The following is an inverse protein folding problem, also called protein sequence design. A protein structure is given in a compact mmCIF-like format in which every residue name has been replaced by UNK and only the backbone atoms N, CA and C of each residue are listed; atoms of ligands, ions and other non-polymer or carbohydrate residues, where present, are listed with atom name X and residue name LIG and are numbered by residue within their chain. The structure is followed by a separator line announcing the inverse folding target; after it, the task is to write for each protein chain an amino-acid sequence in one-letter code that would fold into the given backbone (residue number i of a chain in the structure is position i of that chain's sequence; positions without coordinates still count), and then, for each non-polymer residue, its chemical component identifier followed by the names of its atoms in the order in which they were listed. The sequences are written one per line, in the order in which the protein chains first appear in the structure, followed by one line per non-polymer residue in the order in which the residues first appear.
data_IF_594484592257
#
_entry.id   IF_594484592257
#
_cell.length_a   1.000
_cell.length_b   1.000
_cell.length_c   1.000
_cell.angle_alpha   90.00
_cell.angle_beta   90.00
_cell.angle_gamma   90.00
#
_symmetry.space_group_name_H-M   'P 1'
#
loop_
_entity.id
_entity.type
_entity.pdbx_description
1 polymer ?
#
# COMPACT_ATOMS: atom_id res chain seq x y z
N UNK A 1 -1.30 11.81 -7.54
CA UNK A 1 -2.51 11.15 -6.04
C UNK A 1 -2.19 9.90 -5.70
N UNK A 2 -1.77 8.90 -6.30
CA UNK A 2 -1.75 7.80 -5.93
C UNK A 2 -0.56 7.77 -4.70
N UNK A 3 0.31 8.30 -4.64
CA UNK A 3 1.11 8.11 -3.18
C UNK A 3 0.39 8.40 -2.05
N UNK A 4 -0.57 9.94 -2.11
CA UNK A 4 -1.11 10.49 -1.35
C UNK A 4 -2.67 9.65 -1.10
N UNK A 5 -2.79 9.22 -1.58
CA UNK A 5 -4.32 8.24 -1.14
C UNK A 5 -4.11 6.86 -0.69
N UNK A 6 -2.82 6.21 -0.81
CA UNK A 6 -2.13 5.07 -0.22
C UNK A 6 -1.71 5.82 1.55
N UNK A 7 -0.54 6.87 1.36
CA UNK A 7 -0.42 7.35 2.47
C UNK A 7 -1.80 7.62 3.50
N UNK A 8 -2.81 8.10 3.27
CA UNK A 8 -4.01 8.31 3.65
C UNK A 8 -4.56 7.19 4.47
N UNK A 9 -5.04 6.39 3.27
CA UNK A 9 -5.45 5.08 4.13
C UNK A 9 -4.57 4.09 5.04
N UNK A 10 -3.05 4.41 4.73
CA UNK A 10 -2.01 3.68 5.14
C UNK A 10 -2.19 4.00 6.97
N UNK A 11 -2.47 5.24 7.14
CA UNK A 11 -2.35 6.31 8.52
C UNK A 11 -3.35 5.69 9.00
N UNK A 12 -4.99 5.75 8.48
CA UNK A 12 -6.46 5.53 8.70
C UNK A 12 -6.26 3.95 9.64
N UNK A 13 -5.24 2.94 8.17
CA UNK A 13 -5.35 1.63 8.63
C UNK A 13 -4.60 1.26 10.08
N UNK A 14 -3.43 2.22 9.87
CA UNK A 14 -3.12 2.18 11.43
C UNK A 14 -3.33 2.56 12.89
N UNK A 15 -4.49 3.68 12.69
CA UNK A 15 -4.94 4.00 13.84
C UNK A 15 -5.46 3.28 14.52
N UNK A 16 -5.48 2.11 15.10
CA UNK A 16 -5.65 1.08 15.74
C UNK A 16 -4.21 0.06 15.63
N UNK A 17 -3.66 -0.16 17.11
CA UNK A 17 -3.00 -1.25 17.72
C UNK A 17 -3.09 -2.65 16.84
N UNK A 18 -4.21 -2.94 16.35
CA UNK A 18 -4.17 -4.61 16.13
C UNK A 18 -3.41 -4.57 14.84
N UNK A 19 -2.62 -3.78 13.93
CA UNK A 19 -2.14 -3.74 12.80
C UNK A 19 -0.85 -4.51 13.50
N UNK A 20 0.58 -5.03 13.33
CA UNK A 20 1.55 -5.13 13.47
C UNK A 20 2.74 -4.12 12.64
N UNK A 21 3.46 -3.55 13.78
CA UNK A 21 4.14 -2.73 13.03
C UNK A 21 4.51 -3.23 11.75
N UNK A 22 4.82 -4.33 11.36
CA UNK A 22 5.37 -4.66 10.22
C UNK A 22 4.61 -4.14 8.82
N UNK A 23 3.03 -3.71 8.91
CA UNK A 23 1.98 -3.65 8.43
C UNK A 23 2.38 -2.07 7.74
N UNK A 24 2.81 -1.10 8.87
CA UNK A 24 3.22 0.23 8.93
C UNK A 24 4.69 0.21 7.88
N UNK A 25 5.48 -0.76 8.16
CA UNK A 25 7.33 -0.56 8.27
C UNK A 25 6.70 -1.39 6.13
N UNK A 26 6.10 -1.80 6.01
CA UNK A 26 5.56 -2.07 4.42
C UNK A 26 5.40 -1.19 3.50
N UNK A 27 4.18 -0.41 4.40
CA UNK A 27 3.39 0.38 3.36
C UNK A 27 4.21 1.83 3.34
N UNK A 28 4.57 1.93 4.44
CA UNK A 28 5.31 3.60 4.67
C UNK A 28 6.60 3.43 3.72
N UNK A 29 7.74 2.05 3.46
CA UNK A 29 8.43 2.05 2.64
C UNK A 29 8.24 1.77 1.34
N UNK A 30 7.29 1.57 0.77
CA UNK A 30 6.55 1.60 -0.37
C UNK A 30 6.59 2.85 -0.92
N UNK A 31 5.99 3.84 -0.13
CA UNK A 31 5.81 5.04 -0.22
C UNK A 31 6.67 5.79 -0.70
N UNK A 32 7.87 5.89 0.38
CA UNK A 32 9.11 6.20 0.12
C UNK A 32 10.12 6.14 -0.99
N UNK A 33 9.80 4.89 -1.64
CA UNK A 33 10.17 4.15 -3.02
C UNK A 33 9.57 4.91 -4.16
N UNK A 34 7.88 5.37 -3.66
CA UNK A 34 6.88 5.98 -4.68
C UNK A 34 7.66 7.40 -4.90
N UNK A 35 8.23 7.96 -3.63
CA UNK A 35 8.59 9.59 -3.97
C UNK A 35 9.42 10.00 -4.67
N UNK A 36 10.51 8.66 -4.47
CA UNK A 36 11.92 8.68 -5.24
C UNK A 36 11.23 8.46 -7.06
N UNK A 37 10.50 7.45 -6.84
CA UNK A 37 10.03 7.31 -8.22
C UNK A 37 9.83 8.36 -9.23
N UNK A 38 9.06 9.84 -8.12
CA UNK A 38 8.40 10.51 -8.75
C UNK A 38 9.76 11.93 -8.95
N UNK A 39 10.39 11.82 -8.23
CA UNK A 39 11.87 12.67 -7.70
C UNK A 39 12.64 12.32 -9.30
N UNK A 40 12.90 10.99 -9.57
CA UNK A 40 13.68 10.41 -10.44
C UNK A 40 12.99 9.63 -11.79
N UNK A 41 12.55 10.56 -12.20
CA UNK A 41 11.93 10.48 -13.59
C UNK A 41 11.94 9.29 -14.45
N UNK A 42 13.24 9.44 -14.99
CA UNK A 42 13.97 9.08 -16.09
C UNK A 42 14.96 7.74 -15.43
N UNK A 43 15.09 7.25 -14.11
CA UNK A 43 14.88 6.43 -14.15
C UNK A 43 13.77 5.05 -13.75
N UNK A 44 14.42 4.06 -14.86
CA UNK A 44 13.40 3.11 -14.47
C UNK A 44 13.34 1.91 -13.42
N UNK A 45 14.76 1.96 -13.39
CA UNK A 45 14.80 1.03 -11.76
C UNK A 45 14.17 1.60 -10.91
N UNK A 46 13.69 3.00 -10.73
CA UNK A 46 13.17 3.82 -9.47
C UNK A 46 11.52 3.05 -9.59
N UNK A 47 11.35 3.17 -11.10
CA UNK A 47 9.80 2.97 -11.15
C UNK A 47 9.65 1.56 -11.18
N UNK A 48 10.48 0.64 -11.48
CA UNK A 48 10.23 -0.93 -10.78
C UNK A 48 10.46 -1.20 -9.80
N UNK A 49 11.15 -0.86 -8.95
CA UNK A 49 11.09 -0.86 -7.85
C UNK A 49 9.85 -0.55 -6.64
N UNK A 50 9.11 0.43 -7.30
CA UNK A 50 7.46 0.63 -6.51
C UNK A 50 6.30 -0.03 -7.27
N UNK A 51 6.84 -0.65 -8.53
CA UNK A 51 5.71 -1.50 -9.00
C UNK A 51 6.14 -3.10 -7.79
N UNK A 52 7.34 -3.33 -7.87
CA UNK A 52 7.89 -4.79 -7.13
C UNK A 52 7.32 -4.61 -5.39
N UNK A 53 7.71 -3.00 -5.12
CA UNK A 53 7.09 -2.88 -3.66
C UNK A 53 5.66 -3.04 -3.90
N UNK A 54 5.24 -2.17 -4.72
CA UNK A 54 3.60 -2.71 -4.33
C UNK A 54 3.09 -3.87 -4.44
N UNK A 55 3.27 -4.28 -5.12
CA UNK A 55 3.00 -6.05 -5.57
C UNK A 55 3.48 -7.11 -4.12
N UNK A 56 4.57 -6.62 -3.67
CA UNK A 56 5.00 -7.30 -1.98
C UNK A 56 4.13 -6.80 -1.37
N UNK A 57 4.11 -5.72 -1.29
CA UNK A 57 2.77 -5.08 -0.16
C UNK A 57 1.98 -5.81 0.03
N UNK A 58 1.15 -5.87 -1.59
CA UNK A 58 -0.44 -6.52 -1.52
C UNK A 58 -0.18 -7.90 -0.97
N UNK A 59 0.66 -8.41 -1.35
CA UNK A 59 0.74 -10.04 -0.82
C UNK A 59 0.62 -9.97 0.58
N UNK A 60 1.36 -9.28 1.44
CA UNK A 60 1.94 -8.89 2.78
C UNK A 60 0.70 -8.47 3.36
N UNK A 61 0.18 -6.98 2.77
CA UNK A 61 -1.46 -6.69 3.49
C UNK A 61 -2.38 -7.88 3.41
N UNK A 62 -2.16 -8.75 2.54
CA UNK A 62 -3.44 -9.98 2.76
C UNK A 62 -2.85 -11.00 3.76
N UNK A 63 -2.12 -11.26 3.84
CA UNK A 63 -1.70 -11.86 4.84
C UNK A 63 -2.16 -11.10 6.40
N UNK A 64 -1.27 -10.04 6.50
CA UNK A 64 -1.90 -9.19 8.08
C UNK A 64 -3.21 -9.03 8.12
N UNK A 65 -4.34 -8.45 6.65
CA UNK A 65 -5.56 -8.54 6.99
C UNK A 65 -5.98 -10.08 7.08
N UNK A 66 -5.63 -10.99 7.17
CA UNK A 66 -6.34 -12.17 6.93
C UNK A 66 -5.41 -12.68 7.92
N UNK A 67 -4.67 -12.71 9.04
CA UNK A 67 -3.96 -13.02 9.89
C UNK A 67 -4.57 -12.45 11.45
N UNK A 68 -4.74 -11.41 11.31
CA UNK A 68 -5.30 -10.40 12.46
C UNK A 68 -7.16 -10.18 12.40
N UNK A 69 -7.32 -10.08 11.27
CA UNK A 69 -8.99 -10.30 11.00
C UNK A 69 -9.87 -10.68 11.89
N UNK A 70 -10.30 -9.99 13.22
CA UNK A 70 -11.15 -10.15 14.31
C UNK A 70 -12.06 -11.01 14.09
N UNK A 71 -11.95 -12.50 14.70
CA UNK A 71 -13.42 -13.50 14.41
C UNK A 71 -14.38 -13.38 15.69
N UNK A 72 -14.09 -12.83 16.22
CA UNK A 72 -15.22 -12.12 17.63
C UNK A 72 -15.88 -10.79 17.62
N UNK A 73 -16.80 -11.14 17.40
CA UNK A 73 -18.06 -9.62 17.31
C UNK A 73 -17.76 -8.39 17.84
N UNK A 74 -17.07 -8.35 18.75
CA UNK A 74 -16.46 -7.08 19.49
C UNK A 74 -15.81 -5.85 18.70
N UNK A 75 -15.75 -5.55 18.21
CA UNK A 75 -15.15 -4.44 17.24
C UNK A 75 -15.49 -3.35 17.67
N UNK A 76 -14.99 -2.46 18.24
CA UNK A 76 -15.09 -1.65 18.81
C UNK A 76 -14.66 -0.53 17.85
N UNK A 77 -15.29 0.08 17.59
CA UNK A 77 -16.04 1.34 15.98
C UNK A 77 -14.03 1.93 15.44
N UNK A 78 -13.61 2.27 16.41
CA UNK A 78 -12.40 2.68 15.69
C UNK A 78 -11.45 1.40 15.05
N UNK A 79 -11.61 0.05 15.32
CA UNK A 79 -11.15 -1.23 14.90
C UNK A 79 -11.99 -1.64 13.46
N UNK A 80 -12.78 -1.51 13.11
CA UNK A 80 -13.43 -1.76 11.98
C UNK A 80 -13.84 -0.73 10.98
N UNK A 81 -13.30 0.80 11.59
CA UNK A 81 -12.93 1.73 10.14
C UNK A 81 -11.43 1.35 9.97
N UNK A 82 -10.30 0.98 11.32
CA UNK A 82 -9.13 1.37 10.26
C UNK A 82 -8.87 -0.34 9.50
N UNK A 83 -9.50 -1.42 10.12
CA UNK A 83 -9.92 -2.46 9.11
C UNK A 83 -10.70 -2.21 7.64
N UNK A 84 -11.54 -1.22 7.50
CA UNK A 84 -12.17 -0.47 6.61
C UNK A 84 -11.28 0.28 5.35
N UNK A 85 -10.74 0.77 5.83
CA UNK A 85 -9.43 1.71 5.69
C UNK A 85 -8.09 0.96 4.96
N UNK A 86 -7.82 -0.19 6.09
CA UNK A 86 -6.59 -0.93 5.32
C UNK A 86 -7.16 -2.44 4.35
N UNK A 87 -8.62 -2.93 4.25
CA UNK A 87 -9.16 -3.28 3.01
C UNK A 87 -9.12 -2.48 2.02
N UNK A 88 -9.84 -1.14 2.21
CA UNK A 88 -9.96 -0.38 1.41
C UNK A 88 -8.11 0.12 0.41
N UNK A 89 -7.40 -0.04 1.05
CA UNK A 89 -5.88 0.29 0.56
C UNK A 89 -5.04 -0.81 -0.41
N UNK A 90 -5.81 -1.77 0.43
CA UNK A 90 -6.01 -3.00 -0.50
C UNK A 90 -6.46 -3.26 -1.73
N UNK A 91 -7.54 -2.87 -1.90
CA UNK A 91 -8.56 -2.79 -3.31
C UNK A 91 -7.96 -1.66 -4.33
N UNK A 92 -7.09 -0.47 -3.80
CA UNK A 92 -7.25 0.30 -4.82
C UNK A 92 -5.45 -0.29 -5.16
N UNK A 93 -4.56 -0.58 -4.59
CA UNK A 93 -3.27 -1.56 -4.91
C UNK A 93 -3.30 -1.56 -6.70
N UNK A 94 -4.57 -3.09 -6.93
CA UNK A 94 -4.32 -3.16 -7.96
C UNK A 94 -4.44 -2.25 -9.00
N UNK A 95 -5.17 -1.22 -9.01
CA UNK A 95 -5.30 -0.35 -9.78
C UNK A 95 -4.08 0.66 -9.66
N UNK A 96 -3.58 0.80 -8.67
CA UNK A 96 -2.17 1.23 -8.58
C UNK A 96 -1.36 0.82 -9.06
N UNK A 97 -0.95 -0.15 -9.14
CA UNK A 97 0.16 -0.63 -10.34
C UNK A 97 -0.37 -0.66 -11.48
N UNK A 98 -2.00 -1.22 -12.29
CA UNK A 98 -1.82 -0.41 -13.38
C UNK A 98 -1.40 0.45 -14.14
N UNK A 99 -2.29 1.94 -13.13
CA UNK A 99 -1.16 3.32 -13.41
C UNK A 99 0.38 2.89 -13.29
N UNK A 100 1.02 2.78 -12.05
CA UNK A 100 2.24 2.41 -12.21
C UNK A 100 3.15 1.38 -13.67
N UNK A 101 3.01 0.94 -13.87
CA UNK A 101 2.66 0.23 -14.96
C UNK A 101 2.62 0.56 -16.33
N UNK A 102 1.44 1.68 -16.48
CA UNK A 102 1.21 2.20 -17.87
C UNK A 102 2.74 3.59 -17.53
N UNK A 103 3.25 4.25 -16.94
CA UNK A 103 3.41 5.23 -16.68
C UNK A 103 5.13 4.43 -16.44
N UNK A 104 5.61 3.37 -16.32
CA UNK A 104 6.93 2.32 -16.68
C UNK A 104 6.73 1.98 -18.16
N UNK A 105 6.14 2.19 -18.81
CA UNK A 105 5.81 1.69 -20.39
C UNK A 105 6.19 3.05 -21.15
N UNK A 106 5.47 4.19 -20.39
CA UNK A 106 5.53 5.86 -20.87
C UNK A 106 7.14 5.94 -20.93
N UNK A 107 8.04 5.52 -19.84
CA UNK A 107 9.20 5.43 -19.87
C UNK A 107 10.34 5.19 -20.50
N UNK A 108 9.55 3.98 -21.41
CA UNK A 108 10.25 3.20 -22.64
C UNK A 108 11.00 1.80 -22.07
N UNK A 109 10.25 1.72 -20.63
CA UNK A 109 9.89 0.08 -20.70
C UNK A 109 9.17 -0.95 -21.93
N UNK A 110 10.37 -1.74 -21.75
CA UNK A 110 9.50 -2.85 -22.85
C UNK A 110 8.80 -3.91 -21.93
#
# INVERSE_FOLDING_TARGET
AIILVHWLLTVWGCMNYMFPGSYAWGNFSVLAVGIWAIVQRDSLDAIMMFLTGLLLTVLTDIIHISVFYPANNYLIDVKRFSIGMAIFSLLLKPVSCYLVYRMYRERGGE
#
